data_IF_962622050917
#
_entry.id   IF_962622050917
#
_cell.length_a   1.000
_cell.length_b   1.000
_cell.length_c   1.000
_cell.angle_alpha   90.00
_cell.angle_beta   90.00
_cell.angle_gamma   90.00
#
_symmetry.space_group_name_H-M   'P 1'
#
loop_
_entity.id
_entity.type
_entity.pdbx_description
1 polymer ?
#
# COMPACT_ATOMS: atom_id res chain seq x y z
N UNK A 1 22.10 16.60 15.24
CA UNK A 1 20.79 17.01 14.91
C UNK A 1 20.07 16.36 13.90
N UNK A 2 19.22 15.62 14.22
CA UNK A 2 17.84 15.11 12.89
C UNK A 2 17.02 16.39 12.40
N UNK A 3 17.72 16.40 11.30
CA UNK A 3 17.10 17.56 10.43
C UNK A 3 15.84 17.61 10.08
N UNK A 4 15.06 18.02 10.86
CA UNK A 4 13.45 18.44 10.92
C UNK A 4 12.66 18.48 9.58
N UNK A 5 13.25 18.81 8.49
CA UNK A 5 13.22 19.44 7.25
C UNK A 5 13.86 18.74 6.07
N UNK A 6 13.11 18.12 5.20
CA UNK A 6 14.04 17.78 4.08
C UNK A 6 13.10 18.91 2.93
N UNK A 7 14.47 19.01 2.17
CA UNK A 7 14.05 20.23 1.31
C UNK A 7 14.75 19.58 -0.34
N UNK A 8 14.12 20.27 -1.42
CA UNK A 8 14.54 19.58 -2.74
C UNK A 8 15.88 18.87 -3.19
N UNK A 9 16.40 19.70 -2.16
CA UNK A 9 17.89 19.85 -2.63
C UNK A 9 18.42 18.39 -1.84
N UNK A 10 17.89 18.24 -0.64
CA UNK A 10 18.34 16.82 0.25
C UNK A 10 17.61 15.93 -0.48
N UNK A 11 16.93 15.71 -1.55
CA UNK A 11 16.15 14.60 -2.13
C UNK A 11 16.38 14.27 -3.25
N UNK A 12 16.34 14.97 -4.14
CA UNK A 12 16.73 15.12 -5.83
C UNK A 12 17.59 14.65 -5.89
N UNK A 13 18.09 13.42 -7.60
CA UNK A 13 19.67 12.77 -7.33
C UNK A 13 19.64 11.75 -6.49
N UNK A 14 18.78 11.26 -5.30
CA UNK A 14 19.04 10.49 -4.04
C UNK A 14 18.97 9.01 -4.96
N UNK A 15 19.40 7.54 -4.53
CA UNK A 15 19.68 6.48 -5.02
C UNK A 15 18.13 6.00 -4.29
N UNK A 16 17.41 5.06 -4.63
CA UNK A 16 16.13 4.63 -4.30
C UNK A 16 16.40 3.37 -4.33
N UNK A 17 16.56 2.33 -3.04
CA UNK A 17 15.82 1.14 -3.17
C UNK A 17 15.09 0.60 -2.41
N UNK A 18 14.65 -0.24 -3.09
CA UNK A 18 13.49 -1.40 -1.93
C UNK A 18 13.49 -2.04 -1.27
N UNK A 19 12.51 -2.72 -0.66
CA UNK A 19 12.37 -3.61 0.81
C UNK A 19 13.60 -5.20 0.68
N UNK A 20 14.32 -5.06 -0.80
CA UNK A 20 14.73 -6.78 -1.24
C UNK A 20 16.04 -6.01 -1.82
N UNK A 21 16.73 -4.71 -1.85
CA UNK A 21 18.01 -4.31 -1.92
C UNK A 21 18.08 -4.24 -3.45
N UNK A 22 17.32 -3.69 -3.78
CA UNK A 22 16.93 -3.87 -5.21
C UNK A 22 17.47 -2.33 -5.96
N UNK A 23 17.95 -1.69 -6.12
CA UNK A 23 18.35 -0.16 -6.66
C UNK A 23 17.19 -0.28 -8.52
N UNK A 24 16.19 0.63 -7.63
CA UNK A 24 15.18 1.06 -9.04
C UNK A 24 16.10 2.20 -9.25
N UNK A 25 16.76 3.40 -9.07
CA UNK A 25 17.29 4.71 -9.76
C UNK A 25 17.43 5.64 -8.64
N UNK A 26 17.09 7.05 -9.58
CA UNK A 26 16.82 7.71 -9.05
C UNK A 26 15.92 8.88 -8.93
N UNK A 27 16.02 9.37 -8.01
CA UNK A 27 14.73 10.92 -7.61
C UNK A 27 15.35 11.67 -9.03
N UNK A 28 14.30 12.07 -9.48
CA UNK A 28 14.21 13.20 -10.36
C UNK A 28 13.12 13.97 -9.45
N UNK A 29 11.68 14.13 -8.83
CA UNK A 29 11.55 15.62 -8.39
C UNK A 29 11.10 15.37 -6.97
N UNK A 30 10.20 15.90 -6.71
CA UNK A 30 9.35 15.76 -5.87
C UNK A 30 7.73 16.14 -6.38
N UNK A 31 6.59 15.57 -5.52
CA UNK A 31 5.51 15.57 -6.05
C UNK A 31 4.53 16.08 -5.22
N UNK A 32 3.55 16.47 -5.09
CA UNK A 32 2.72 16.96 -3.87
C UNK A 32 1.06 16.71 -5.02
N UNK A 33 0.32 15.56 -3.61
CA UNK A 33 -0.80 15.25 -4.37
C UNK A 33 -1.70 15.96 -3.51
N UNK A 34 -2.44 16.82 -4.12
CA UNK A 34 -4.01 17.92 -3.49
C UNK A 34 -4.95 17.13 -3.23
N UNK A 35 -5.05 16.09 -3.31
CA UNK A 35 -6.37 14.97 -3.21
C UNK A 35 -5.91 14.61 -1.58
N UNK A 36 -4.48 14.06 -1.46
CA UNK A 36 -4.42 13.40 -0.32
C UNK A 36 -3.68 14.15 0.57
N UNK A 37 -3.05 15.63 -0.16
CA UNK A 37 -1.89 16.30 0.85
C UNK A 37 -0.56 15.60 1.17
N UNK A 38 -0.48 14.43 0.69
CA UNK A 38 0.80 13.61 0.93
C UNK A 38 1.74 14.51 -0.27
N UNK A 39 3.31 14.47 0.31
CA UNK A 39 4.60 13.76 -0.60
C UNK A 39 4.40 12.71 -1.27
N UNK A 40 4.76 12.75 -2.56
CA UNK A 40 5.18 11.76 -3.54
C UNK A 40 7.00 12.02 -4.17
N UNK A 41 7.61 11.20 -4.47
CA UNK A 41 8.47 11.19 -5.60
C UNK A 41 8.36 10.80 -6.54
N UNK A 42 8.91 11.38 -7.70
CA UNK A 42 9.08 10.85 -8.98
C UNK A 42 10.45 10.14 -8.90
N UNK A 43 10.60 8.81 -9.51
CA UNK A 43 11.92 7.96 -9.72
C UNK A 43 12.09 7.82 -11.36
N UNK A 44 13.10 8.19 -11.65
CA UNK A 44 13.69 7.97 -12.75
C UNK A 44 14.34 6.24 -12.69
N UNK A 45 14.00 5.30 -13.27
CA UNK A 45 14.64 4.03 -13.43
C UNK A 45 15.66 3.82 -14.22
N UNK A 46 16.44 2.55 -13.84
CA UNK A 46 17.53 2.40 -14.60
C UNK A 46 17.26 2.58 -16.37
N UNK A 47 15.75 1.92 -16.50
CA UNK A 47 15.11 1.77 -17.91
C UNK A 47 14.68 3.04 -18.33
N UNK A 48 14.90 4.34 -17.95
CA UNK A 48 14.18 5.14 -18.21
C UNK A 48 12.61 6.21 -17.84
N UNK A 49 12.29 4.73 -17.28
CA UNK A 49 10.61 4.73 -17.21
C UNK A 49 10.30 5.79 -15.30
N UNK A 50 9.31 6.55 -15.76
CA UNK A 50 9.02 7.00 -14.28
C UNK A 50 8.19 6.56 -13.46
N UNK A 51 8.65 6.90 -12.44
CA UNK A 51 7.63 5.90 -11.11
C UNK A 51 7.28 6.76 -10.30
N UNK A 52 5.98 7.05 -9.74
CA UNK A 52 5.65 7.80 -8.64
C UNK A 52 5.61 6.64 -7.78
N UNK A 53 6.17 7.13 -6.38
CA UNK A 53 6.27 6.60 -4.94
C UNK A 53 5.55 7.67 -4.02
N UNK A 54 4.59 7.11 -2.82
CA UNK A 54 4.30 7.83 -2.10
C UNK A 54 5.33 7.75 -0.77
N UNK A 55 5.48 9.17 -0.07
CA UNK A 55 6.07 9.03 1.45
C UNK A 55 5.37 7.92 2.15
N UNK A 56 4.37 7.58 2.06
CA UNK A 56 3.82 6.64 3.14
C UNK A 56 4.74 4.90 2.97
N UNK A 57 5.37 4.72 1.63
CA UNK A 57 5.99 3.93 1.14
C UNK A 57 7.21 3.72 1.55
N UNK A 58 7.68 5.25 2.28
CA UNK A 58 9.23 5.25 2.30
C UNK A 58 9.60 4.79 3.70
N UNK A 59 10.53 4.16 3.95
CA UNK A 59 10.87 3.58 5.19
C UNK A 59 12.63 4.17 5.82
N UNK A 60 12.95 5.02 5.18
CA UNK A 60 13.79 6.24 5.56
C UNK A 60 14.83 6.72 4.84
N UNK A 61 14.98 8.00 4.90
CA UNK A 61 15.82 9.12 3.63
C UNK A 61 16.86 9.31 4.75
N UNK A 62 18.46 9.14 3.92
CA UNK A 62 19.83 9.24 4.19
C UNK A 62 20.19 9.35 2.83
N UNK A 63 21.66 8.63 2.91
CA UNK A 63 22.11 9.07 2.20
C UNK A 63 21.34 8.39 0.56
N UNK A 64 20.96 7.25 0.73
CA UNK A 64 19.82 6.90 0.00
C UNK A 64 18.78 6.69 0.81
N UNK A 65 17.63 6.64 0.09
CA UNK A 65 16.00 6.22 -0.01
C UNK A 65 15.81 5.15 0.00
N UNK A 66 15.34 4.38 1.11
CA UNK A 66 14.75 3.50 1.41
C UNK A 66 13.06 2.98 1.39
N UNK A 67 12.51 2.12 0.18
CA UNK A 67 11.25 1.78 0.57
C UNK A 67 11.08 0.51 1.59
N UNK A 68 9.71 0.62 1.60
CA UNK A 68 8.87 -0.69 2.79
C UNK A 68 8.31 -1.53 1.66
N UNK A 69 8.73 -1.74 -0.03
CA UNK A 69 8.07 -2.83 -0.67
C UNK A 69 9.15 -2.74 -1.46
N UNK A 70 8.82 -3.70 -2.84
CA UNK A 70 9.37 -3.89 -3.80
C UNK A 70 8.33 -2.85 -4.97
N UNK A 71 9.44 -2.15 -5.90
CA UNK A 71 8.66 -1.38 -6.92
C UNK A 71 7.37 -1.90 -7.67
N UNK A 72 7.81 -3.24 -7.71
CA UNK A 72 6.33 -4.11 -8.42
C UNK A 72 4.96 -4.16 -8.08
N UNK A 73 5.55 -3.89 -6.26
CA UNK A 73 4.54 -3.85 -5.00
C UNK A 73 3.53 -2.34 -5.17
N UNK A 74 4.83 -1.73 -5.64
CA UNK A 74 4.07 -0.10 -5.90
C UNK A 74 2.87 0.11 -7.10
N UNK A 75 3.42 -0.23 -8.38
CA UNK A 75 3.42 0.12 -9.55
C UNK A 75 1.87 -1.01 -9.54
N UNK A 76 1.87 -2.41 -8.81
CA UNK A 76 0.69 -2.59 -9.00
C UNK A 76 -0.09 -2.10 -8.34
N UNK A 77 -1.83 -0.99 -8.40
CA UNK A 77 -2.49 -1.09 -7.25
C UNK A 77 -2.97 -2.53 -6.41
N UNK A 78 -2.61 -2.37 -5.32
CA UNK A 78 -3.11 -4.12 -4.51
C UNK A 78 -4.50 -4.23 -4.61
N UNK A 79 -4.87 -4.92 -5.75
CA UNK A 79 -5.76 -5.89 -5.99
C UNK A 79 -5.48 -6.91 -4.50
N UNK A 80 -5.83 -6.14 -3.66
CA UNK A 80 -6.21 -7.18 -2.23
C UNK A 80 -6.34 -8.38 -2.71
N UNK A 81 -5.18 -9.32 -2.59
CA UNK A 81 -5.41 -10.85 -2.72
C UNK A 81 -6.85 -11.61 -1.82
N UNK A 82 -7.96 -11.65 -2.65
CA UNK A 82 -8.92 -12.14 -2.32
C UNK A 82 -7.92 -13.55 -1.63
N UNK A 83 -7.78 -14.02 -0.51
CA UNK A 83 -7.21 -15.14 0.08
C UNK A 83 -7.86 -16.30 -0.78
N UNK A 84 -7.24 -17.08 -1.55
CA UNK A 84 -7.73 -18.39 -2.16
C UNK A 84 -8.83 -19.08 -1.61
N UNK A 85 -10.02 -19.10 -2.04
CA UNK A 85 -10.79 -19.96 -1.45
C UNK A 85 -10.80 -21.29 -1.60
N UNK A 86 -9.75 -21.94 -0.60
CA UNK A 86 -9.99 -23.26 -0.54
C UNK A 86 -11.71 -23.33 0.04
N UNK A 87 -12.61 -23.79 -0.11
CA UNK A 87 -13.72 -23.93 0.95
C UNK A 87 -13.77 -24.71 1.77
N UNK A 88 -13.58 -24.60 3.58
CA UNK A 88 -13.57 -25.25 4.93
C UNK A 88 -15.17 -26.24 4.27
N UNK A 89 -15.51 -27.27 4.53
CA UNK A 89 -16.94 -28.26 4.28
C UNK A 89 -17.27 -27.18 5.52
N UNK A 90 -18.41 -27.18 4.54
CA UNK A 90 -20.09 -26.16 5.26
C UNK A 90 -20.29 -27.19 6.63
N UNK A 91 -20.18 -26.22 7.65
CA UNK A 91 -20.67 -26.34 9.32
C UNK A 91 -22.01 -25.28 9.36
N UNK A 92 -22.84 -25.95 9.79
CA UNK A 92 -24.35 -25.70 9.50
C UNK A 92 -24.40 -23.94 10.07
N UNK A 93 -25.10 -22.76 9.63
CA UNK A 93 -25.04 -21.10 10.66
C UNK A 93 -26.39 -21.32 11.02
N UNK A 94 -26.42 -20.92 11.77
CA UNK A 94 -27.86 -20.21 12.73
C UNK A 94 -27.67 -19.47 12.31
N UNK A 95 -29.26 -18.82 11.91
CA UNK A 95 -29.98 -17.73 10.93
C UNK A 95 -29.25 -16.30 11.97
N UNK A 96 -28.74 -15.73 10.85
CA UNK A 96 -27.67 -14.34 11.12
C UNK A 96 -26.39 -14.14 11.61
N UNK A 97 -25.74 -15.04 11.82
CA UNK A 97 -24.67 -15.05 11.80
C UNK A 97 -23.67 -14.95 11.23
N UNK A 98 -22.42 -13.75 10.93
CA UNK A 98 -21.66 -13.30 9.75
C UNK A 98 -20.58 -14.91 10.04
N UNK A 99 -20.50 -15.11 8.51
CA UNK A 99 -19.17 -16.27 8.78
C UNK A 99 -17.70 -15.63 8.42
N UNK A 100 -17.74 -14.26 8.25
CA UNK A 100 -16.68 -13.74 8.26
C UNK A 100 -15.98 -13.42 9.18
N UNK A 101 -16.82 -12.75 10.47
CA UNK A 101 -16.38 -11.65 11.62
C UNK A 101 -17.05 -12.69 12.95
N UNK A 102 -18.24 -13.70 12.89
CA UNK A 102 -18.82 -14.19 13.81
C UNK A 102 -20.19 -12.68 14.43
N UNK A 103 -20.13 -12.16 13.86
CA UNK A 103 -21.55 -10.83 14.21
C UNK A 103 -22.80 -11.16 14.18
N UNK A 104 -23.56 -11.14 15.14
CA UNK A 104 -24.80 -11.88 14.52
C UNK A 104 -25.52 -10.57 14.54
N UNK A 105 -26.26 -10.23 13.01
CA UNK A 105 -26.91 -9.70 12.57
C UNK A 105 -28.40 -10.35 12.19
N UNK A 106 -29.46 -9.26 11.78
CA UNK A 106 -30.72 -9.64 11.43
C UNK A 106 -30.68 -10.95 10.32
N UNK A 107 -31.74 -11.63 10.86
CA UNK A 107 -31.99 -13.15 9.93
C UNK A 107 -31.75 -12.36 8.33
N UNK A 108 -32.69 -11.19 8.00
CA UNK A 108 -32.96 -11.21 6.36
C UNK A 108 -31.41 -10.17 6.28
N UNK A 109 -30.18 -9.83 7.04
CA UNK A 109 -29.20 -8.90 6.51
C UNK A 109 -28.89 -9.28 5.08
N UNK A 110 -28.85 -8.44 4.08
CA UNK A 110 -27.28 -8.90 2.99
C UNK A 110 -26.71 -8.93 3.29
N UNK A 111 -25.80 -7.99 4.18
CA UNK A 111 -24.69 -8.04 4.33
C UNK A 111 -24.45 -7.52 5.75
N UNK A 112 -23.59 -7.80 6.74
CA UNK A 112 -23.17 -7.80 7.82
C UNK A 112 -22.57 -6.08 7.93
N UNK A 113 -23.48 -5.79 9.22
CA UNK A 113 -23.36 -4.50 9.37
C UNK A 113 -21.85 -4.08 10.15
N UNK A 114 -21.02 -4.81 10.36
CA UNK A 114 -19.90 -4.44 11.13
C UNK A 114 -18.91 -4.63 10.45
N UNK A 115 -18.95 -5.87 9.36
CA UNK A 115 -17.63 -5.70 8.16
C UNK A 115 -17.94 -6.01 6.72
N UNK A 116 -19.36 -5.12 6.32
CA UNK A 116 -19.47 -5.26 5.09
C UNK A 116 -19.40 -6.38 4.30
N UNK A 117 -19.30 -7.34 4.63
CA UNK A 117 -19.49 -8.88 3.83
C UNK A 117 -21.05 -9.07 3.25
N UNK A 118 -21.44 -10.10 2.45
CA UNK A 118 -22.51 -10.05 2.20
C UNK A 118 -22.89 -11.29 2.82
N UNK A 119 -24.47 -11.64 3.12
CA UNK A 119 -24.71 -12.51 3.70
C UNK A 119 -25.80 -13.43 2.94
N UNK A 120 -25.38 -14.74 2.74
CA UNK A 120 -25.91 -15.90 1.49
C UNK A 120 -26.64 -16.58 3.25
#
# INVERSE_FOLDING_TARGET
>A
MSKKYLSRKDIVGKQVIDSEANILGNVKELSFDLGTRDIGLTITTKNGKEVNVSSRDMRNIGDVILLKKTLSEIETPKVTKKADFHPPPVKSVKPGLCAVCGFQNEKTAKFCIKCGAEMS
#
